data_IF_307667162930
#
_entry.id   IF_307667162930
#
_cell.length_a   1.000
_cell.length_b   1.000
_cell.length_c   1.000
_cell.angle_alpha   90.00
_cell.angle_beta   90.00
_cell.angle_gamma   90.00
#
_symmetry.space_group_name_H-M   'P 1'
#
loop_
_entity.id
_entity.type
_entity.pdbx_description
1 polymer ?
#
# COMPACT_ATOMS: atom_id res chain seq x y z
N UNK A 1 6.18 17.90 11.05
CA UNK A 1 7.06 17.17 10.21
C UNK A 1 6.62 17.17 8.64
N UNK A 2 7.69 17.72 8.17
CA UNK A 2 7.49 17.80 6.38
C UNK A 2 7.98 16.50 5.83
N UNK A 3 7.24 16.80 4.94
CA UNK A 3 7.13 15.58 4.04
C UNK A 3 7.41 14.05 4.28
N UNK A 4 5.98 13.62 4.74
CA UNK A 4 5.65 12.12 5.53
C UNK A 4 4.69 11.83 4.44
N UNK A 5 5.15 10.18 4.77
CA UNK A 5 4.09 9.21 3.76
C UNK A 5 4.03 8.20 4.55
N UNK A 6 3.09 7.47 4.27
CA UNK A 6 2.37 6.19 4.55
C UNK A 6 2.63 4.84 3.54
N UNK A 7 3.49 3.94 4.30
CA UNK A 7 3.95 2.75 3.58
C UNK A 7 3.01 1.64 3.53
N UNK A 8 2.40 1.01 2.70
CA UNK A 8 1.58 0.21 2.31
C UNK A 8 2.09 -1.60 1.98
N UNK A 9 1.94 -2.13 2.94
CA UNK A 9 2.84 -4.00 1.66
C UNK A 9 4.24 -3.46 1.90
N UNK A 10 4.82 -2.61 2.87
CA UNK A 10 6.00 -2.41 2.98
C UNK A 10 7.26 -3.66 2.49
N UNK A 11 6.96 -4.74 2.78
CA UNK A 11 8.38 -5.65 3.00
C UNK A 11 9.31 -5.19 3.80
N UNK A 12 10.61 -5.46 3.26
CA UNK A 12 11.59 -4.64 4.22
C UNK A 12 12.16 -3.57 3.98
N UNK A 13 11.60 -2.27 3.16
CA UNK A 13 11.48 -1.04 3.47
C UNK A 13 12.03 -0.80 2.16
N UNK A 14 12.11 -1.31 0.69
CA UNK A 14 13.09 -1.05 0.22
C UNK A 14 12.67 0.39 -1.26
N UNK A 15 11.58 0.90 -1.04
CA UNK A 15 10.51 2.13 -1.32
C UNK A 15 10.36 2.88 -0.54
N UNK A 16 10.41 2.44 0.98
CA UNK A 16 10.50 3.76 2.10
C UNK A 16 11.93 3.61 2.01
N UNK A 17 12.98 3.14 1.77
CA UNK A 17 14.61 3.44 2.07
C UNK A 17 15.23 4.60 0.98
N UNK A 18 14.55 4.56 -0.87
CA UNK A 18 14.09 5.36 -1.63
C UNK A 18 13.47 6.82 -1.22
N UNK A 19 12.59 6.50 -0.68
CA UNK A 19 11.76 7.77 -0.17
C UNK A 19 12.51 9.15 0.85
N UNK A 20 13.10 7.98 2.02
CA UNK A 20 13.87 8.88 3.09
C UNK A 20 14.91 9.41 2.49
N UNK A 21 15.95 8.66 2.17
CA UNK A 21 17.36 9.35 0.76
C UNK A 21 16.34 10.56 0.07
N UNK A 22 15.84 10.32 -0.51
CA UNK A 22 14.81 11.94 -0.95
C UNK A 22 14.49 12.73 -0.11
N UNK A 23 14.56 12.39 1.30
CA UNK A 23 13.91 13.34 2.44
C UNK A 23 12.73 13.26 2.67
N UNK A 24 11.99 12.29 2.64
CA UNK A 24 10.64 11.59 3.13
C UNK A 24 10.54 11.36 4.38
N UNK A 25 9.74 11.33 5.36
CA UNK A 25 9.66 10.57 6.59
C UNK A 25 8.45 9.37 6.76
N UNK A 26 8.53 7.88 7.41
CA UNK A 26 7.38 7.23 7.57
C UNK A 26 6.98 7.94 8.48
N UNK A 27 5.56 7.83 8.64
CA UNK A 27 4.43 8.40 10.19
C UNK A 27 3.36 6.93 10.02
N UNK A 28 3.61 5.90 9.28
CA UNK A 28 2.63 4.79 9.55
C UNK A 28 3.50 3.65 8.08
N UNK A 29 3.10 2.53 8.74
CA UNK A 29 3.92 1.39 7.89
C UNK A 29 2.97 0.03 7.99
N UNK A 30 2.64 -0.43 6.99
CA UNK A 30 1.37 -1.82 7.09
C UNK A 30 2.84 -3.14 6.15
N UNK A 31 2.54 -4.12 6.74
CA UNK A 31 3.27 -5.35 6.39
C UNK A 31 2.83 -6.21 7.26
N UNK A 32 2.08 -7.51 6.53
CA UNK A 32 1.65 -8.81 6.82
C UNK A 32 2.35 -9.65 7.52
N UNK A 33 3.71 -9.96 6.70
CA UNK A 33 4.75 -10.57 7.02
C UNK A 33 5.58 -10.29 8.24
N UNK A 34 5.60 -11.03 9.51
CA UNK A 34 6.33 -10.33 10.24
C UNK A 34 7.47 -10.53 10.59
N UNK A 35 8.39 -10.91 10.03
CA UNK A 35 10.01 -11.18 9.65
C UNK A 35 10.06 -9.58 8.85
N UNK A 36 9.55 -9.39 7.91
CA UNK A 36 10.09 -8.36 6.76
C UNK A 36 9.78 -7.13 7.54
N UNK A 37 8.39 -6.98 8.67
CA UNK A 37 7.92 -6.00 9.07
C UNK A 37 9.04 -5.48 10.19
N UNK A 38 9.45 -7.09 10.94
CA UNK A 38 10.77 -6.79 12.01
C UNK A 38 11.82 -6.68 11.61
N UNK A 39 12.16 -6.62 10.11
CA UNK A 39 13.40 -5.87 9.43
C UNK A 39 13.38 -4.77 8.95
N UNK A 40 12.17 -4.60 8.79
CA UNK A 40 11.96 -2.72 8.54
C UNK A 40 12.16 -2.07 9.56
N UNK A 41 11.61 -2.17 11.03
CA UNK A 41 11.42 -1.84 11.99
C UNK A 41 12.88 -1.97 12.89
N UNK A 42 13.74 -2.56 12.13
CA UNK A 42 15.16 -2.65 12.83
C UNK A 42 15.93 -1.98 12.35
N UNK A 43 15.85 -1.84 10.88
CA UNK A 43 16.96 -1.12 10.27
C UNK A 43 16.20 0.52 10.20
N UNK A 44 15.71 1.20 10.86
CA UNK A 44 14.86 2.58 11.56
C UNK A 44 14.82 2.65 12.51
N UNK A 45 15.86 2.72 13.36
CA UNK A 45 15.87 2.93 14.85
C UNK A 45 15.73 4.35 15.15
N UNK A 46 16.11 5.17 13.88
CA UNK A 46 15.60 6.60 14.13
C UNK A 46 14.14 7.15 14.28
N UNK A 47 13.02 6.37 13.71
CA UNK A 47 11.76 6.46 13.72
C UNK A 47 10.73 5.63 14.54
N UNK A 48 11.15 5.44 16.13
CA UNK A 48 10.98 4.77 17.18
C UNK A 48 9.78 4.87 17.27
N UNK A 49 8.61 5.66 16.59
CA UNK A 49 7.42 5.65 16.52
C UNK A 49 6.77 4.67 16.16
N UNK A 50 7.30 4.26 15.20
CA UNK A 50 6.88 3.10 13.93
C UNK A 50 7.00 1.47 14.84
N UNK A 51 7.48 1.93 16.04
CA UNK A 51 7.42 0.75 16.77
C UNK A 51 6.73 0.50 17.42
N UNK A 52 5.65 1.78 17.66
CA UNK A 52 4.79 1.51 18.42
C UNK A 52 3.11 1.02 17.50
N UNK A 53 2.22 -0.06 18.67
CA UNK A 53 1.46 -0.72 17.74
C UNK A 53 0.00 0.03 17.09
N UNK A 54 0.09 1.79 17.51
CA UNK A 54 -0.43 3.18 17.15
C UNK A 54 0.12 3.00 15.06
N UNK A 55 1.16 2.96 15.23
CA UNK A 55 1.92 3.17 13.77
C UNK A 55 2.08 2.39 12.64
N UNK A 56 1.93 0.95 13.36
CA UNK A 56 2.43 -0.20 11.90
C UNK A 56 1.21 -1.21 12.69
N UNK A 57 0.63 -1.86 11.23
CA UNK A 57 -0.26 -2.47 11.05
C UNK A 57 0.12 -4.05 10.39
N UNK A 58 -0.21 -4.86 10.90
CA UNK A 58 -0.24 -6.02 9.56
C UNK A 58 -1.31 -6.17 8.78
N UNK A 59 -2.29 -6.62 9.11
CA UNK A 59 -3.41 -6.96 7.80
C UNK A 59 -4.09 -5.79 7.59
N UNK A 60 -3.63 -5.51 6.45
CA UNK A 60 -4.58 -3.96 5.57
C UNK A 60 -5.89 -4.06 5.99
N UNK A 61 -6.45 -4.99 6.11
CA UNK A 61 -7.95 -5.11 5.92
C UNK A 61 -8.29 -5.01 7.30
N UNK A 62 -7.64 -5.02 8.30
CA UNK A 62 -8.21 -4.36 9.56
C UNK A 62 -8.16 -3.61 9.70
N UNK A 63 -7.31 -2.27 9.02
CA UNK A 63 -7.11 -0.66 8.88
C UNK A 63 -8.65 -0.51 7.79
N UNK A 64 -8.96 -0.87 7.05
CA UNK A 64 -9.81 -0.74 6.33
C UNK A 64 -11.28 -0.84 6.53
N UNK A 65 -11.31 -2.24 6.77
CA UNK A 65 -12.49 -2.72 7.08
C UNK A 65 -13.56 -2.07 8.22
N UNK A 66 -12.45 -1.92 9.14
CA UNK A 66 -13.45 -1.64 10.81
C UNK A 66 -13.05 -0.03 10.17
N UNK A 67 -14.36 0.61 10.36
CA UNK A 67 -14.72 1.97 10.03
C UNK A 67 -13.80 2.75 11.58
N UNK A 68 -13.42 2.20 12.25
CA UNK A 68 -12.93 2.94 13.13
C UNK A 68 -11.46 2.93 13.06
N UNK A 69 -10.85 1.73 12.78
CA UNK A 69 -9.41 1.89 12.81
C UNK A 69 -8.73 2.80 11.89
N UNK A 70 -9.30 3.69 10.49
CA UNK A 70 -8.68 4.54 9.69
C UNK A 70 -8.91 6.11 10.67
N UNK A 71 -9.99 6.40 11.57
CA UNK A 71 -10.19 7.35 12.26
C UNK A 71 -9.46 7.25 12.84
N UNK A 72 -9.03 6.48 13.55
CA UNK A 72 -8.14 5.75 14.61
C UNK A 72 -6.19 6.78 14.57
N UNK A 73 -6.18 5.62 13.45
CA UNK A 73 -4.76 6.15 12.66
C UNK A 73 -4.66 7.50 12.73
N UNK A 74 -5.49 7.85 11.69
CA UNK A 74 -5.77 9.81 11.33
C UNK A 74 -5.54 10.94 12.83
N UNK A 75 -6.29 10.12 14.26
CA UNK A 75 -6.23 10.80 15.48
C UNK A 75 -4.89 10.48 16.15
N UNK A 76 -4.09 9.42 16.06
CA UNK A 76 -2.96 9.15 16.53
C UNK A 76 -1.67 9.88 15.41
N UNK A 77 -2.18 10.54 13.71
CA UNK A 77 -0.94 11.16 13.09
C UNK A 77 -1.18 12.79 13.67
N UNK A 78 -2.78 12.78 13.48
CA UNK A 78 -2.89 14.55 14.14
C UNK A 78 -2.17 14.89 15.23
N UNK A 79 -2.41 13.51 16.60
CA UNK A 79 -1.59 13.78 17.65
C UNK A 79 -0.50 13.95 18.00
N UNK A 80 0.14 12.96 16.86
CA UNK A 80 1.91 12.76 16.95
C UNK A 80 2.46 13.74 16.26
N UNK A 81 2.06 14.03 14.96
CA UNK A 81 2.69 14.90 13.66
C UNK A 81 2.08 16.11 13.66
N UNK A 82 0.79 16.45 13.70
CA UNK A 82 -0.14 17.85 13.75
C UNK A 82 -0.44 17.24 12.04
N UNK A 83 -0.86 15.70 11.80
CA UNK A 83 -0.71 15.72 10.00
C UNK A 83 -2.62 15.50 10.40
N UNK A 84 -3.40 16.33 9.31
CA UNK A 84 -4.38 16.22 9.34
C UNK A 84 -4.82 15.58 8.06
N UNK A 85 -6.30 15.22 7.62
CA UNK A 85 -6.84 15.07 5.94
C UNK A 85 -5.89 16.31 5.08
N UNK A 86 -5.71 15.34 4.01
CA UNK A 86 -4.32 16.72 3.12
C UNK A 86 -3.66 16.82 3.22
N UNK A 87 -2.77 16.66 4.71
CA UNK A 87 -1.69 17.54 4.87
C UNK A 87 -0.29 16.20 4.85
N UNK A 88 -0.94 14.96 4.29
CA UNK A 88 0.66 13.73 4.27
C UNK A 88 0.79 13.72 2.60
N UNK A 89 1.98 13.88 2.57
CA UNK A 89 2.78 13.85 1.50
C UNK A 89 2.74 13.20 0.31
N UNK A 90 2.84 12.21 0.72
CA UNK A 90 2.63 11.04 -0.40
C UNK A 90 1.63 9.48 0.63
N UNK A 91 0.99 8.45 -0.12
CA UNK A 91 0.71 7.13 -0.07
C UNK A 91 1.44 6.35 -0.30
N UNK A 92 2.13 5.93 -0.49
CA UNK A 92 2.63 4.61 -1.00
C UNK A 92 3.08 3.23 -0.71
N UNK A 93 2.89 2.68 -1.82
CA UNK A 93 2.58 0.53 -1.57
C UNK A 93 2.84 -0.22 -3.01
N UNK A 94 3.10 -1.18 -2.68
CA UNK A 94 3.26 -2.49 -3.69
C UNK A 94 2.07 -3.48 -3.47
N UNK A 95 1.05 -3.36 -3.63
CA UNK A 95 -0.09 -4.45 -3.07
C UNK A 95 -0.26 -5.94 -3.93
N UNK A 96 0.19 -6.96 -3.50
CA UNK A 96 0.51 -7.99 -3.78
C UNK A 96 -0.16 -8.45 -5.06
N UNK A 97 1.03 -8.70 -6.08
CA UNK A 97 0.45 -9.52 -7.47
C UNK A 97 0.64 -10.88 -7.82
N UNK A 98 -0.12 -11.56 -6.83
CA UNK A 98 -0.42 -13.10 -7.13
C UNK A 98 -0.88 -13.50 -8.11
N UNK A 99 -0.05 -14.59 -8.82
CA UNK A 99 -0.24 -15.01 -10.58
C UNK A 99 -0.03 -14.09 -11.61
N UNK A 100 0.65 -12.98 -11.43
CA UNK A 100 1.28 -12.35 -12.81
C UNK A 100 2.80 -12.22 -12.78
N UNK A 101 3.09 -12.55 -11.43
CA UNK A 101 4.38 -12.17 -11.61
C UNK A 101 5.45 -12.96 -12.45
N UNK A 102 6.17 -12.95 -13.06
CA UNK A 102 7.08 -14.01 -13.75
C UNK A 102 8.05 -14.97 -12.94
N UNK A 103 7.81 -15.16 -12.15
CA UNK A 103 8.79 -15.50 -10.64
C UNK A 103 7.53 -17.08 -10.35
N UNK A 104 6.45 -16.69 -10.24
CA UNK A 104 5.34 -17.40 -10.00
C UNK A 104 4.92 -18.35 -11.60
N UNK A 105 5.16 -18.48 -12.40
CA UNK A 105 4.76 -18.52 -13.47
C UNK A 105 4.59 -19.93 -14.09
N UNK A 106 4.85 -20.88 -13.29
CA UNK A 106 5.22 -22.73 -13.10
C UNK A 106 3.93 -22.94 -12.63
N UNK A 107 3.35 -22.21 -11.58
CA UNK A 107 1.90 -22.60 -10.77
C UNK A 107 0.84 -22.09 -11.28
N UNK A 108 0.64 -20.55 -11.44
CA UNK A 108 -0.12 -20.04 -11.89
C UNK A 108 -1.33 -20.26 -13.01
N UNK A 109 -0.75 -21.18 -14.03
CA UNK A 109 -1.60 -21.18 -15.04
C UNK A 109 -3.12 -21.62 -15.13
N UNK A 110 -3.47 -22.23 -13.83
CA UNK A 110 -4.51 -23.15 -13.54
C UNK A 110 -5.29 -22.51 -12.57
N UNK A 111 -4.82 -21.14 -12.17
CA UNK A 111 -6.00 -20.87 -11.49
C UNK A 111 -6.60 -19.55 -11.90
N UNK A 112 -7.94 -19.54 -11.67
CA UNK A 112 -8.46 -18.59 -11.26
C UNK A 112 -8.43 -16.75 -10.99
N UNK A 113 -7.65 -16.26 -11.20
CA UNK A 113 -6.97 -15.00 -10.49
C UNK A 113 -8.12 -13.87 -9.87
N UNK A 114 -9.17 -14.14 -10.17
CA UNK A 114 -10.49 -13.68 -9.93
C UNK A 114 -11.21 -13.69 -8.38
N UNK A 115 -10.64 -15.38 -8.52
CA UNK A 115 -10.59 -16.08 -6.71
C UNK A 115 -9.25 -16.11 -5.80
N UNK A 116 -8.66 -15.05 -6.20
CA UNK A 116 -7.22 -14.77 -5.45
C UNK A 116 -7.89 -13.30 -4.71
N UNK A 117 -7.71 -13.49 -3.28
CA UNK A 117 -8.09 -12.35 -2.70
C UNK A 117 -7.33 -11.23 -2.79
N UNK A 118 -6.05 -11.64 -2.65
CA UNK A 118 -4.70 -10.80 -2.08
C UNK A 118 -4.63 -9.84 -3.95
N UNK A 119 -5.22 -10.42 -5.18
CA UNK A 119 -5.57 -9.81 -6.13
C UNK A 119 -6.14 -8.37 -5.70
N UNK A 120 -7.11 -7.96 -5.09
CA UNK A 120 -7.71 -7.30 -5.12
C UNK A 120 -7.07 -6.03 -3.73
N UNK A 121 -6.20 -6.68 -2.95
CA UNK A 121 -5.61 -5.35 -2.33
C UNK A 121 -5.20 -3.61 -2.23
N UNK A 122 -5.73 -3.73 -4.15
CA UNK A 122 -5.12 -2.49 -4.31
C UNK A 122 -6.34 -1.44 -4.14
N UNK A 123 -7.54 -2.56 -3.85
CA UNK A 123 -9.03 -1.49 -3.13
C UNK A 123 -8.41 -1.01 -1.75
N UNK A 124 -7.92 -1.93 -1.17
CA UNK A 124 -7.92 -1.08 0.17
C UNK A 124 -6.65 -0.23 0.21
N UNK A 125 -5.69 -0.08 -0.13
CA UNK A 125 -5.10 0.94 -0.74
C UNK A 125 -5.72 2.16 -1.16
N UNK A 126 -6.61 1.80 -2.51
CA UNK A 126 -7.65 3.33 -2.67
C UNK A 126 -7.92 3.46 -1.64
N UNK A 127 -8.49 3.19 -0.58
CA UNK A 127 -9.71 3.64 0.17
C UNK A 127 -8.99 4.12 1.38
N UNK A 128 -7.37 4.12 1.43
CA UNK A 128 -6.42 4.66 2.16
C UNK A 128 -6.27 5.75 1.75
N UNK A 129 -6.06 5.95 0.24
CA UNK A 129 -5.63 7.08 0.16
C UNK A 129 -7.10 8.14 -0.50
N UNK A 130 -8.15 7.40 -0.45
CA UNK A 130 -9.22 8.15 -0.46
C UNK A 130 -9.58 9.22 0.86
N UNK A 131 -9.54 8.24 1.98
CA UNK A 131 -9.69 8.96 3.19
C UNK A 131 -8.60 9.78 3.90
N UNK A 132 -7.37 9.89 3.66
CA UNK A 132 -5.96 10.81 3.93
C UNK A 132 -6.35 11.41 3.48
N UNK A 133 -6.33 11.46 1.29
CA UNK A 133 -6.12 12.74 0.82
C UNK A 133 -5.05 13.29 0.85
N UNK A 134 -3.83 12.64 0.50
CA UNK A 134 -2.13 13.10 0.54
C UNK A 134 -2.35 13.57 -0.73
N UNK A 135 -0.97 14.13 -0.52
CA UNK A 135 -0.91 15.02 -2.08
C UNK A 135 -0.25 14.76 -3.41
N UNK A 136 -0.18 13.19 -3.42
CA UNK A 136 0.35 12.33 -4.13
C UNK A 136 0.43 10.98 -3.27
N UNK A 137 0.36 9.92 -4.48
CA UNK A 137 0.24 8.45 -4.15
C UNK A 137 1.62 7.99 -4.98
N UNK A 138 1.83 7.06 -4.73
CA UNK A 138 2.85 5.24 -6.05
C UNK A 138 2.32 3.98 -5.67
N UNK A 139 1.91 3.89 -6.60
CA UNK A 139 1.30 2.79 -6.78
C UNK A 139 2.60 1.67 -7.57
N UNK A 140 3.58 0.87 -6.65
CA UNK A 140 4.41 -0.10 -7.37
C UNK A 140 3.44 -1.30 -7.54
N UNK A 141 4.19 -2.15 -9.08
CA UNK A 141 3.86 -2.94 -9.14
C UNK A 141 5.02 -3.77 -10.43
N UNK A 142 4.88 -5.06 -10.40
CA UNK A 142 5.85 -6.06 -11.26
C UNK A 142 5.17 -5.49 -12.64
N UNK A 143 6.11 -5.35 -13.41
CA UNK A 143 5.76 -5.56 -15.41
C UNK A 143 4.67 -6.84 -16.03
N UNK A 144 4.63 -7.51 -15.45
CA UNK A 144 3.91 -8.25 -15.67
C UNK A 144 2.04 -7.88 -15.62
N UNK A 145 2.04 -7.31 -14.93
CA UNK A 145 0.60 -6.25 -14.14
C UNK A 145 -0.40 -6.03 -15.88
N UNK A 146 1.13 -5.23 -16.63
CA UNK A 146 0.65 -4.70 -18.40
C UNK A 146 -0.11 -5.57 -18.62
N UNK A 147 0.36 -6.79 -18.63
CA UNK A 147 -0.48 -7.80 -19.23
C UNK A 147 -1.19 -8.51 -18.86
N UNK A 148 -1.84 -8.65 -18.16
CA UNK A 148 -2.15 -9.79 -16.79
C UNK A 148 -3.65 -10.02 -17.30
N UNK A 149 -4.20 -10.53 -17.27
CA UNK A 149 -5.90 -11.23 -17.52
C UNK A 149 -6.39 -11.97 -15.64
N UNK A 150 -7.58 -11.45 -15.69
CA UNK A 150 -8.31 -12.00 -14.97
C UNK A 150 -8.80 -13.78 -14.84
N UNK A 151 -8.94 -13.67 -16.43
CA UNK A 151 -9.29 -15.57 -16.57
C UNK A 151 -8.58 -15.35 -18.17
N UNK A 152 -8.42 -17.05 -18.23
CA UNK A 152 -7.48 -17.84 -19.51
C UNK A 152 -7.83 -16.78 -20.70
N UNK A 153 -9.04 -16.81 -20.88
CA UNK A 153 -9.49 -15.66 -22.01
C UNK A 153 -10.14 -14.45 -21.94
N UNK A 154 -9.67 -13.76 -20.64
CA UNK A 154 -9.66 -12.54 -20.25
C UNK A 154 -8.73 -10.93 -21.35
N UNK A 155 -9.08 -10.36 -21.68
CA UNK A 155 -8.35 -9.48 -22.23
C UNK A 155 -7.16 -8.79 -22.10
N UNK A 156 -6.30 -9.15 -22.56
CA UNK A 156 -4.77 -8.76 -22.02
C UNK A 156 -4.57 -7.16 -21.23
N UNK A 157 -4.28 -6.71 -20.30
CA UNK A 157 -3.90 -5.74 -19.97
C UNK A 157 -5.03 -5.35 -19.16
N UNK A 158 -6.60 -6.15 -19.24
CA UNK A 158 -7.73 -6.18 -18.22
C UNK A 158 -7.13 -5.63 -16.95
N UNK A 159 -6.72 -6.29 -15.95
CA UNK A 159 -6.27 -6.05 -14.47
C UNK A 159 -5.60 -5.15 -14.23
N UNK A 160 -4.80 -4.29 -15.24
CA UNK A 160 -3.68 -2.78 -14.99
C UNK A 160 -5.36 -2.06 -15.57
N UNK A 161 -6.20 -2.03 -16.58
CA UNK A 161 -6.95 -1.11 -16.53
C UNK A 161 -8.32 -1.15 -15.48
N UNK A 162 -8.56 -1.98 -14.52
CA UNK A 162 -9.60 -1.98 -13.83
C UNK A 162 -8.61 -1.15 -12.53
N UNK A 163 -7.82 -1.12 -12.04
CA UNK A 163 -6.86 -1.02 -11.44
C UNK A 163 -7.07 0.75 -11.51
N UNK A 164 -6.89 0.94 -12.83
CA UNK A 164 -6.68 2.47 -13.05
C UNK A 164 -8.11 3.62 -13.29
N UNK A 165 -9.19 2.44 -13.61
CA UNK A 165 -10.64 2.99 -13.80
C UNK A 165 -10.64 2.87 -12.02
N UNK A 166 -10.64 1.95 -11.20
CA UNK A 166 -10.25 2.75 -9.85
C UNK A 166 -9.94 3.39 -9.07
N UNK A 167 -8.66 3.65 -9.52
CA UNK A 167 -7.56 5.17 -9.06
C UNK A 167 -8.33 6.44 -9.51
N UNK A 168 -8.82 6.34 -11.30
CA UNK A 168 -9.68 7.59 -11.86
C UNK A 168 -10.80 8.07 -11.20
N UNK A 169 -11.41 7.36 -9.88
CA UNK A 169 -12.45 7.43 -8.89
C UNK A 169 -11.87 8.68 -8.03
N UNK A 170 -10.82 9.29 -7.73
CA UNK A 170 -9.99 9.15 -6.94
C UNK A 170 -10.23 11.32 -7.28
N UNK A 171 -10.94 12.04 -6.63
CA UNK A 171 -11.61 13.23 -7.07
C UNK A 171 -10.17 14.26 -7.04
N UNK A 172 -9.34 14.16 -6.32
CA UNK A 172 -8.04 15.24 -6.69
C UNK A 172 -6.78 15.00 -7.01
N UNK A 173 -7.09 14.11 -8.22
CA UNK A 173 -5.72 13.52 -8.83
C UNK A 173 -5.99 13.86 -10.54
N UNK A 174 -5.21 14.23 -11.23
CA UNK A 174 -5.60 14.58 -12.78
C UNK A 174 -4.02 12.99 -13.64
#
# INVERSE_FOLDING_TARGET
>A
MKNTFIDLFAGCGGLSLGLEQAGFNPVYVNELNSDALNTYLTNRPEYKHLKLNEFHSKDICDLTKKKLSLKTLAKNLKLKFNINRGDLSLVVGGPPCQGYSGIGHRRNYKVDKKKIPSNYLYKEMFKIIEYFNPKGFIFENVRGLLSARWTKNGKKGEIFKDILNQFSLLKNYN
#
